data_IF_092816625888
#
_entry.id   IF_092816625888
#
_cell.length_a   1.000
_cell.length_b   1.000
_cell.length_c   1.000
_cell.angle_alpha   90.00
_cell.angle_beta   90.00
_cell.angle_gamma   90.00
#
_symmetry.space_group_name_H-M   'P 1'
#
loop_
_entity.id
_entity.type
_entity.pdbx_description
1 polymer ?
#
# COMPACT_ATOMS: atom_id res chain seq x y z
N UNK A 1 -4.97 23.14 -5.56
CA UNK A 1 -4.06 22.57 -5.53
C UNK A 1 -2.99 21.62 -4.58
N UNK A 2 -2.57 20.86 -5.05
CA UNK A 2 -2.05 19.44 -3.91
C UNK A 2 -0.46 20.46 -4.08
N UNK A 3 -0.49 20.83 -2.91
CA UNK A 3 1.27 21.24 -2.72
C UNK A 3 2.03 20.05 -2.35
N UNK A 4 3.20 19.71 -3.39
CA UNK A 4 4.18 18.85 -2.93
C UNK A 4 4.77 18.48 -1.51
N UNK A 5 4.79 17.72 -1.34
CA UNK A 5 5.42 17.23 -0.15
C UNK A 5 6.57 16.29 0.28
N UNK A 6 7.46 16.88 1.05
CA UNK A 6 9.43 16.30 0.82
C UNK A 6 8.54 14.89 1.60
N UNK A 7 9.90 14.72 2.04
CA UNK A 7 9.83 12.69 2.64
C UNK A 7 9.86 13.41 4.07
N UNK A 8 10.79 13.88 4.67
CA UNK A 8 10.48 14.82 5.71
C UNK A 8 9.55 15.07 6.40
N UNK A 9 8.96 16.10 5.77
CA UNK A 9 7.54 16.51 5.83
C UNK A 9 6.24 15.30 6.47
N UNK A 10 6.50 14.57 5.79
CA UNK A 10 5.68 13.43 5.63
C UNK A 10 6.03 11.98 7.00
N UNK A 11 7.16 11.87 7.15
CA UNK A 11 7.58 11.29 7.65
C UNK A 11 7.61 11.73 9.25
N UNK A 12 7.95 13.40 9.31
CA UNK A 12 7.53 13.68 10.92
C UNK A 12 5.80 13.35 11.15
N UNK A 13 4.99 13.51 9.94
CA UNK A 13 3.96 13.49 10.21
C UNK A 13 3.06 12.32 10.67
N UNK A 14 3.96 11.22 9.65
CA UNK A 14 3.49 9.96 10.42
C UNK A 14 4.20 9.05 11.21
N UNK A 15 5.14 10.33 11.99
CA UNK A 15 6.29 9.53 12.68
C UNK A 15 6.62 8.62 12.70
N UNK A 16 7.31 8.38 11.46
CA UNK A 16 8.31 7.69 11.02
C UNK A 16 9.73 8.15 10.27
N UNK A 17 10.80 7.29 9.99
CA UNK A 17 12.19 7.44 9.48
C UNK A 17 11.90 8.10 7.45
N UNK A 18 12.68 9.56 7.22
CA UNK A 18 12.33 9.59 6.18
C UNK A 18 12.82 8.54 5.02
N UNK A 19 13.57 7.79 5.47
CA UNK A 19 14.08 6.87 5.01
C UNK A 19 13.22 6.02 4.25
N UNK A 20 12.30 5.17 5.23
CA UNK A 20 11.39 4.53 4.97
C UNK A 20 9.95 5.14 3.89
N UNK A 21 10.14 6.53 3.83
CA UNK A 21 9.48 6.86 3.11
C UNK A 21 9.91 7.48 1.85
N UNK A 22 11.12 7.55 1.47
CA UNK A 22 11.80 7.68 0.32
C UNK A 22 11.55 6.25 -0.33
N UNK A 23 11.75 5.25 0.87
CA UNK A 23 11.92 3.77 -0.28
C UNK A 23 10.57 3.35 -0.99
N UNK A 24 9.73 3.87 0.18
CA UNK A 24 7.62 4.06 -0.23
C UNK A 24 7.40 5.27 -1.29
N UNK A 25 7.70 5.94 -1.49
CA UNK A 25 7.82 6.93 -2.82
C UNK A 25 8.46 6.38 -3.94
N UNK A 26 9.66 6.09 -3.84
CA UNK A 26 10.55 5.18 -4.77
C UNK A 26 9.24 3.95 -5.61
N UNK A 27 9.02 3.00 -4.74
CA UNK A 27 8.02 1.87 -5.20
C UNK A 27 6.65 2.52 -5.73
N UNK A 28 5.97 3.45 -5.34
CA UNK A 28 5.06 4.03 -5.80
C UNK A 28 5.62 4.84 -7.12
N UNK A 29 6.47 5.59 -7.10
CA UNK A 29 6.94 6.10 -8.65
C UNK A 29 7.24 5.11 -9.42
N UNK A 30 8.16 4.02 -9.23
CA UNK A 30 8.09 3.09 -10.30
C UNK A 30 6.91 2.30 -10.86
N UNK A 31 5.82 2.55 -9.98
CA UNK A 31 4.40 1.35 -10.18
C UNK A 31 4.15 2.91 -10.81
N UNK A 32 4.18 4.48 -11.19
CA UNK A 32 3.61 5.32 -12.06
C UNK A 32 2.07 5.68 -10.95
N UNK A 33 2.48 5.76 -10.10
CA UNK A 33 1.22 6.14 -8.84
C UNK A 33 1.84 7.60 -8.37
N UNK A 34 2.56 7.86 -8.09
CA UNK A 34 3.73 8.96 -7.76
C UNK A 34 4.61 9.57 -8.96
N UNK A 35 4.61 10.83 -9.27
CA UNK A 35 5.68 11.42 -9.47
C UNK A 35 6.65 12.70 -8.19
N UNK A 36 8.32 12.68 -8.73
CA UNK A 36 9.00 13.41 -7.71
C UNK A 36 9.81 14.28 -8.62
N UNK A 37 9.39 15.58 -8.20
CA UNK A 37 10.12 17.09 -8.63
C UNK A 37 11.01 17.32 -7.83
N UNK A 38 12.30 17.39 -7.90
CA UNK A 38 13.47 17.72 -7.52
C UNK A 38 13.91 19.16 -7.18
N UNK A 39 14.45 19.28 -6.23
CA UNK A 39 14.59 20.92 -6.08
C UNK A 39 13.44 21.86 -4.95
N UNK A 40 13.88 23.09 -5.17
CA UNK A 40 13.13 24.09 -4.41
C UNK A 40 11.91 24.21 -5.03
N UNK A 41 10.75 24.25 -3.79
CA UNK A 41 9.25 23.78 -4.28
C UNK A 41 8.82 22.18 -4.94
N UNK A 42 10.26 21.51 -4.98
CA UNK A 42 9.56 20.14 -5.22
C UNK A 42 8.71 19.00 -4.55
N UNK A 43 8.74 17.86 -4.44
CA UNK A 43 8.08 16.62 -3.73
C UNK A 43 7.22 15.94 -3.92
N UNK A 44 6.57 14.94 -3.72
CA UNK A 44 6.03 13.92 -3.86
C UNK A 44 4.34 14.46 -4.39
N UNK A 45 4.14 13.94 -5.54
CA UNK A 45 2.46 14.21 -5.80
C UNK A 45 2.14 12.69 -6.92
N UNK A 46 1.02 12.89 -6.65
CA UNK A 46 0.00 12.04 -6.94
C UNK A 46 -0.37 12.06 -9.07
N UNK A 47 -0.14 10.60 -9.60
CA UNK A 47 -0.27 11.44 -11.05
C UNK A 47 -1.41 10.84 -11.68
N UNK A 48 -2.28 10.41 -10.85
CA UNK A 48 -3.72 10.85 -11.16
C UNK A 48 -4.47 10.95 -9.95
N UNK A 49 -5.73 11.20 -10.13
CA UNK A 49 -6.69 11.87 -8.97
C UNK A 49 -6.74 11.05 -8.06
N UNK A 50 -7.47 10.92 -6.90
CA UNK A 50 -7.25 9.93 -5.79
C UNK A 50 -8.76 8.87 -6.19
N UNK A 51 -9.44 9.39 -6.96
CA UNK A 51 -11.06 8.74 -7.33
C UNK A 51 -10.50 7.55 -8.44
N UNK A 52 -9.07 7.71 -8.71
CA UNK A 52 -8.63 6.70 -9.76
C UNK A 52 -7.86 5.94 -9.52
N UNK A 53 -7.56 5.67 -8.15
CA UNK A 53 -6.37 5.39 -7.74
C UNK A 53 -6.75 4.09 -6.53
N UNK A 54 -6.68 2.89 -7.08
CA UNK A 54 -7.35 1.67 -5.91
C UNK A 54 -6.32 1.51 -4.88
N UNK A 55 -6.99 0.74 -3.61
CA UNK A 55 -6.12 -0.06 -2.75
C UNK A 55 -5.41 -0.75 -3.14
N UNK A 56 -5.85 -1.68 -4.20
CA UNK A 56 -5.00 -2.92 -5.06
C UNK A 56 -3.90 -2.45 -5.94
N UNK A 57 -4.34 -1.12 -6.40
CA UNK A 57 -2.70 -0.51 -6.89
C UNK A 57 -1.84 -0.08 -6.21
N UNK A 58 -2.14 0.67 -5.12
CA UNK A 58 -1.54 0.79 -4.12
C UNK A 58 -0.64 -0.41 -3.39
N UNK A 59 -0.90 -1.60 -3.42
CA UNK A 59 -0.82 -2.76 -2.11
C UNK A 59 0.06 -3.33 -3.30
N UNK A 60 -0.07 -3.74 -4.80
CA UNK A 60 0.13 -3.93 -5.57
C UNK A 60 2.01 -3.41 -5.89
N UNK A 61 1.82 -1.99 -5.73
CA UNK A 61 3.06 -1.19 -5.77
C UNK A 61 4.02 -1.31 -5.00
N UNK A 62 3.61 -1.75 -3.54
CA UNK A 62 4.37 -1.78 -2.38
C UNK A 62 4.92 -2.97 -1.92
N UNK A 63 3.88 -4.08 -2.82
CA UNK A 63 4.95 -5.70 -2.62
C UNK A 63 5.59 -6.22 -3.15
N UNK A 64 6.51 -6.72 -2.55
CA UNK A 64 8.06 -6.87 -2.82
C UNK A 64 7.62 -8.93 -2.86
N UNK A 65 6.31 -9.47 -2.81
CA UNK A 65 6.74 -10.69 -3.11
C UNK A 65 5.46 -11.20 -2.51
N UNK A 66 5.08 -12.65 -2.45
CA UNK A 66 4.11 -12.97 -1.85
C UNK A 66 3.35 -12.45 -0.61
N UNK A 67 2.09 -12.39 -0.12
CA UNK A 67 1.90 -11.97 0.81
C UNK A 67 1.85 -13.27 2.19
N UNK A 68 1.74 -14.67 1.32
CA UNK A 68 2.08 -15.81 2.36
C UNK A 68 2.91 -16.14 1.53
N UNK A 69 4.20 -17.00 2.30
CA UNK A 69 5.02 -17.84 2.25
C UNK A 69 4.94 -18.97 2.64
N UNK A 70 4.96 -19.76 1.47
CA UNK A 70 4.04 -21.56 2.18
C UNK A 70 5.95 -21.71 2.41
N UNK A 71 5.91 -22.48 3.76
CA UNK A 71 8.02 -23.05 4.29
C UNK A 71 8.11 -23.90 2.83
N UNK A 72 9.08 -23.69 2.58
CA UNK A 72 10.24 -24.53 1.77
C UNK A 72 9.95 -25.75 3.04
N UNK A 73 9.84 -27.20 2.74
CA UNK A 73 9.60 -27.97 3.44
C UNK A 73 11.11 -29.15 2.73
N UNK A 74 11.87 -29.40 3.09
CA UNK A 74 13.10 -30.13 2.41
C UNK A 74 12.71 -31.48 1.76
N UNK A 75 12.92 -31.53 0.77
CA UNK A 75 12.07 -33.17 -0.20
C UNK A 75 12.67 -34.05 0.13
N UNK A 76 13.73 -33.99 1.39
CA UNK A 76 14.42 -35.37 1.94
C UNK A 76 13.10 -36.26 2.74
N UNK A 77 12.55 -35.25 3.47
CA UNK A 77 11.31 -36.11 3.72
C UNK A 77 10.20 -36.74 3.46
N UNK A 78 10.28 -38.24 3.93
CA UNK A 78 9.79 -39.36 2.92
C UNK A 78 8.12 -39.13 3.67
N UNK A 79 7.45 -37.93 4.31
CA UNK A 79 6.35 -37.86 4.49
C UNK A 79 4.70 -37.48 3.21
N UNK A 80 4.14 -38.63 3.11
CA UNK A 80 3.51 -38.38 2.23
C UNK A 80 2.42 -37.13 2.30
N UNK A 81 2.00 -36.87 3.73
CA UNK A 81 1.64 -35.84 4.10
C UNK A 81 2.02 -34.14 3.37
N UNK A 82 3.72 -34.09 3.89
CA UNK A 82 4.22 -33.68 3.41
C UNK A 82 4.16 -32.77 2.29
N UNK A 83 4.60 -33.77 1.21
CA UNK A 83 4.36 -33.63 -0.13
C UNK A 83 3.28 -32.84 -0.97
N UNK A 84 1.99 -33.64 -0.15
CA UNK A 84 0.40 -32.68 -0.28
C UNK A 84 0.22 -31.88 0.41
N UNK A 85 0.36 -31.28 1.51
CA UNK A 85 0.11 -30.18 2.14
C UNK A 85 0.23 -29.14 1.73
N UNK A 86 1.34 -29.20 0.77
CA UNK A 86 2.11 -27.56 0.64
C UNK A 86 1.56 -26.71 -0.64
N UNK A 87 1.36 -28.24 -2.06
CA UNK A 87 -0.06 -27.42 -3.01
C UNK A 87 -1.38 -26.98 -2.17
N UNK A 88 -1.74 -27.79 -1.68
CA UNK A 88 -3.14 -27.46 -0.67
C UNK A 88 -2.95 -26.20 -0.45
N UNK A 89 -2.10 -25.74 0.61
CA UNK A 89 -2.01 -24.65 1.39
C UNK A 89 -1.22 -22.87 0.14
N UNK A 90 -0.83 -23.62 -0.45
CA UNK A 90 -0.47 -22.74 -1.73
C UNK A 90 -1.42 -22.34 -2.54
N UNK A 91 -2.51 -22.83 -2.49
CA UNK A 91 -3.58 -22.85 -3.75
C UNK A 91 -4.58 -22.19 -2.70
N UNK A 92 -5.21 -22.51 -1.43
CA UNK A 92 -5.83 -21.58 -0.37
C UNK A 92 -5.32 -20.74 -0.46
N UNK A 93 -4.26 -20.32 -0.28
CA UNK A 93 -3.88 -18.69 0.01
C UNK A 93 -3.48 -18.15 -1.02
N UNK A 94 -3.37 -17.91 -2.17
CA UNK A 94 -3.33 -17.65 -3.59
C UNK A 94 -5.07 -17.06 -3.93
N UNK A 95 -5.68 -18.12 -3.36
CA UNK A 95 -7.17 -17.74 -3.48
C UNK A 95 -7.87 -16.71 -2.23
N UNK A 96 -7.15 -16.72 -1.11
CA UNK A 96 -7.12 -16.03 -0.33
C UNK A 96 -6.63 -14.31 -0.80
N UNK A 97 -5.19 -14.63 -1.06
CA UNK A 97 -5.22 -13.18 -2.01
C UNK A 97 -5.62 -12.76 -2.81
N UNK A 98 -6.41 -13.21 -4.16
CA UNK A 98 -7.46 -13.34 -5.01
C UNK A 98 -8.52 -12.62 -4.67
N UNK A 99 -9.43 -13.27 -3.24
CA UNK A 99 -9.77 -11.95 -2.46
C UNK A 99 -9.96 -10.71 -2.28
N UNK A 100 -8.70 -11.12 -1.20
CA UNK A 100 -7.68 -9.61 -1.00
C UNK A 100 -7.72 -8.51 -1.83
N UNK A 101 -7.20 -8.56 -3.01
CA UNK A 101 -7.03 -7.68 -4.04
C UNK A 101 -8.42 -7.45 -4.67
N UNK A 102 -9.57 -8.01 -4.76
CA UNK A 102 -10.68 -7.92 -5.00
C UNK A 102 -11.32 -6.86 -4.53
N UNK A 103 -11.01 -7.29 -3.06
CA UNK A 103 -12.23 -6.08 -2.35
C UNK A 103 -11.28 -4.95 -2.22
N UNK A 104 -9.92 -4.76 -2.66
CA UNK A 104 -8.90 -4.01 -2.59
C UNK A 104 -9.46 -2.71 -3.72
N UNK A 105 -9.54 -3.70 -4.88
CA UNK A 105 -9.70 -2.96 -6.03
C UNK A 105 -10.89 -1.81 -6.15
N UNK A 106 -11.79 -2.39 -5.40
CA UNK A 106 -12.97 -1.53 -4.85
C UNK A 106 -13.46 -0.77 -4.22
N UNK A 107 -12.12 -0.14 -3.83
CA UNK A 107 -11.97 1.05 -2.88
C UNK A 107 -10.92 2.14 -3.35
N UNK A 108 -11.15 3.29 -3.39
CA UNK A 108 -10.28 4.31 -4.04
C UNK A 108 -9.65 4.92 -2.73
N UNK A 109 -8.31 5.47 -3.14
CA UNK A 109 -8.03 6.83 -2.37
C UNK A 109 -9.10 7.47 -2.07
N UNK A 110 -10.08 8.34 -2.87
CA UNK A 110 -10.51 9.37 -2.40
C UNK A 110 -11.89 8.62 -1.38
N UNK A 111 -11.67 7.15 -1.51
CA UNK A 111 -13.01 6.58 -0.49
C UNK A 111 -12.29 7.16 1.25
N UNK A 112 -10.89 6.88 1.20
CA UNK A 112 -10.49 6.78 2.33
C UNK A 112 -9.85 8.01 2.93
N UNK A 113 -9.64 9.11 2.20
CA UNK A 113 -9.80 10.33 1.99
C UNK A 113 -10.98 10.81 2.92
N UNK A 114 -12.18 10.45 1.98
CA UNK A 114 -13.77 11.11 2.62
C UNK A 114 -13.79 10.16 3.69
N UNK A 115 -13.51 8.72 4.29
CA UNK A 115 -13.52 8.55 5.54
C UNK A 115 -12.67 9.06 6.54
N UNK A 116 -11.89 9.46 6.39
CA UNK A 116 -10.53 9.96 7.23
C UNK A 116 -11.32 11.61 7.49
N UNK A 117 -11.58 12.21 6.50
CA UNK A 117 -12.25 13.40 6.96
C UNK A 117 -13.87 13.34 8.08
N UNK A 118 -14.63 12.50 7.89
CA UNK A 118 -15.53 12.35 8.20
C UNK A 118 -14.91 12.29 10.05
N UNK A 119 -14.10 11.27 10.19
CA UNK A 119 -13.87 10.90 11.44
C UNK A 119 -13.08 12.01 12.14
N UNK A 120 -12.58 13.10 11.21
CA UNK A 120 -11.94 14.10 12.25
C UNK A 120 -12.34 15.12 12.46
N UNK A 121 -13.39 15.45 11.69
CA UNK A 121 -14.58 16.31 11.78
C UNK A 121 -15.71 15.51 13.35
N UNK A 122 -15.63 14.32 13.39
CA UNK A 122 -16.03 13.50 14.68
C UNK A 122 -15.88 14.20 15.70
N UNK A 123 -14.41 14.02 16.00
CA UNK A 123 -13.56 14.01 16.97
C UNK A 123 -13.04 15.63 17.03
N UNK A 124 -13.24 16.77 15.99
CA UNK A 124 -13.25 17.82 16.60
C UNK A 124 -13.54 18.83 15.51
N UNK A 125 -15.05 18.78 16.20
CA UNK A 125 -15.85 19.64 15.41
C UNK A 125 -15.33 21.11 15.93
N UNK A 126 -14.45 21.68 14.80
CA UNK A 126 -14.15 23.06 14.80
C UNK A 126 -13.10 23.40 14.38
N UNK A 127 -12.30 22.86 14.26
CA UNK A 127 -10.74 23.07 13.84
C UNK A 127 -10.10 22.96 12.91
N UNK A 128 -10.36 22.39 11.40
CA UNK A 128 -9.70 21.91 10.45
C UNK A 128 -10.39 22.04 9.37
N UNK A 129 -10.38 23.38 8.53
CA UNK A 129 -10.78 23.72 6.90
C UNK A 129 -9.69 23.28 6.33
N UNK A 130 -9.61 21.67 5.74
CA UNK A 130 -9.03 20.99 4.68
C UNK A 130 -9.78 20.86 3.95
#
# INVERSE_FOLDING_TARGET
EQMPLTSEAIAQSCNTNAVVIRRIIGLLTRNGLVTVKMGTGGGARLTKSPGEITLAEIYRALEEGAVFEVPQFDETHHCEVGKVVRPVLSDLLQEAERGLIEKLSNITLAEVIRQVKVKIHEKCPGEINV
#
